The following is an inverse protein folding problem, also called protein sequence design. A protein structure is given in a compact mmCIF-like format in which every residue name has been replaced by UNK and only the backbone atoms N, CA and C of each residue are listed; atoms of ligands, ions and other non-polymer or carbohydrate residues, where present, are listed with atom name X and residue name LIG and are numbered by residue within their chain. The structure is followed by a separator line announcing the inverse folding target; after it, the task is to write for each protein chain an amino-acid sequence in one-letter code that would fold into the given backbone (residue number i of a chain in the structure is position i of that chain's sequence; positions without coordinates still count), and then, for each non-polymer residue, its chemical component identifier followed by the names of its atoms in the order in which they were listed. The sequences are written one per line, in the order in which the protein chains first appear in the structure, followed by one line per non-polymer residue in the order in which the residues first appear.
data_IF_606772064999
#
_entry.id   IF_606772064999
#
_cell.length_a   1.000
_cell.length_b   1.000
_cell.length_c   1.000
_cell.angle_alpha   90.00
_cell.angle_beta   90.00
_cell.angle_gamma   90.00
#
_symmetry.space_group_name_H-M   'P 1'
#
loop_
_entity.id
_entity.type
_entity.pdbx_description
1 polymer ?
#
# COMPACT_ATOMS: atom_id res chain seq x y z
N UNK A 1 84.62 -18.07 -11.00
CA UNK A 1 83.23 -18.54 -11.05
C UNK A 1 82.49 -17.16 -9.65
N UNK A 2 82.19 -16.52 -10.37
CA UNK A 2 80.53 -16.40 -11.00
C UNK A 2 79.58 -16.23 -9.68
N UNK A 3 78.89 -15.48 -8.69
CA UNK A 3 78.20 -14.64 -9.69
C UNK A 3 77.26 -13.70 -8.65
N UNK A 4 77.24 -12.26 -8.55
CA UNK A 4 75.95 -11.77 -8.16
C UNK A 4 75.53 -11.63 -7.40
N UNK A 5 75.04 -10.51 -6.41
CA UNK A 5 74.65 -9.01 -6.94
C UNK A 5 73.11 -9.22 -6.34
N UNK A 6 73.05 -8.39 -5.29
CA UNK A 6 71.53 -7.13 -5.00
C UNK A 6 71.49 -7.07 -4.11
N UNK A 7 70.80 -5.66 -3.94
CA UNK A 7 70.68 -4.69 -3.37
C UNK A 7 68.94 -4.60 -2.73
N UNK A 8 68.12 -4.60 -1.88
CA UNK A 8 67.12 -4.17 -1.50
C UNK A 8 66.70 -3.38 -0.26
N UNK A 9 66.25 -2.11 -0.69
CA UNK A 9 66.09 -0.76 0.12
C UNK A 9 64.17 -1.45 0.65
N UNK A 10 63.88 -0.62 1.71
CA UNK A 10 62.35 -0.64 2.00
C UNK A 10 61.30 -0.42 0.92
N UNK A 11 60.41 -0.92 1.97
CA UNK A 11 58.57 -0.60 1.19
C UNK A 11 57.75 -0.58 2.52
N UNK A 12 57.51 0.66 3.09
CA UNK A 12 56.45 0.96 3.89
C UNK A 12 55.26 0.08 3.18
N UNK A 13 54.46 -0.69 3.93
CA UNK A 13 52.89 -0.68 3.69
C UNK A 13 52.21 0.17 4.14
N UNK A 14 51.63 0.91 3.09
CA UNK A 14 50.19 1.48 3.53
C UNK A 14 48.99 1.04 3.06
N UNK A 15 48.60 0.61 3.99
CA UNK A 15 47.21 -0.30 4.19
C UNK A 15 46.03 0.68 3.26
N UNK A 16 45.87 0.53 2.00
CA UNK A 16 44.71 0.87 1.44
C UNK A 16 43.51 0.68 1.80
N UNK A 17 42.86 1.76 2.77
CA UNK A 17 41.24 1.56 3.01
C UNK A 17 40.93 1.78 1.57
N UNK A 18 39.62 0.88 1.02
CA UNK A 18 39.48 1.06 -0.12
C UNK A 18 37.93 1.59 0.59
N UNK A 19 37.89 2.48 0.51
CA UNK A 19 36.96 3.56 0.27
C UNK A 19 36.00 3.45 -1.06
N UNK A 20 34.80 3.14 -1.00
CA UNK A 20 33.77 3.05 -1.95
C UNK A 20 33.41 4.95 -2.18
N UNK A 21 34.16 4.92 -3.32
CA UNK A 21 34.10 6.39 -4.02
C UNK A 21 33.10 6.37 -4.68
N UNK A 22 32.01 6.89 -4.43
CA UNK A 22 30.48 7.56 -5.07
C UNK A 22 31.08 8.42 -5.88
N UNK A 23 31.09 8.05 -7.19
CA UNK A 23 31.08 9.01 -8.26
C UNK A 23 30.14 10.16 -8.34
N UNK A 24 30.19 11.15 -8.17
CA UNK A 24 29.60 12.47 -8.17
C UNK A 24 29.11 12.47 -9.56
N UNK A 25 27.97 12.39 -10.02
CA UNK A 25 26.98 12.35 -11.23
C UNK A 25 25.70 10.96 -11.45
N UNK A 26 25.99 9.99 -10.60
CA UNK A 26 24.89 8.85 -10.68
C UNK A 26 23.78 9.07 -9.62
N UNK A 27 22.24 9.18 -10.28
CA UNK A 27 21.14 9.13 -9.43
C UNK A 27 21.33 8.36 -8.60
N UNK A 28 20.26 8.00 -8.21
CA UNK A 28 20.03 7.39 -6.93
C UNK A 28 19.83 5.86 -7.31
N UNK A 29 20.40 4.63 -7.52
CA UNK A 29 19.92 3.34 -7.14
C UNK A 29 18.48 2.81 -6.64
N UNK A 30 18.06 1.67 -7.14
CA UNK A 30 16.62 1.41 -6.96
C UNK A 30 16.42 1.10 -5.36
N UNK A 31 17.97 0.46 -4.91
CA UNK A 31 18.02 0.10 -3.57
C UNK A 31 17.65 1.44 -2.58
N UNK A 32 18.84 2.61 -2.69
CA UNK A 32 18.92 3.62 -2.10
C UNK A 32 17.26 4.27 -2.67
N UNK A 33 16.23 4.18 -3.63
CA UNK A 33 15.10 4.91 -3.83
C UNK A 33 14.56 4.18 -2.73
N UNK A 34 14.11 3.08 -2.81
CA UNK A 34 13.24 1.98 -1.81
C UNK A 34 13.74 2.27 0.02
N UNK A 35 15.19 2.19 0.05
CA UNK A 35 15.17 2.53 1.31
C UNK A 35 15.16 4.30 1.63
N UNK A 36 14.95 5.08 1.17
CA UNK A 36 14.91 6.49 1.78
C UNK A 36 13.29 6.87 1.47
N UNK A 37 12.85 5.79 0.65
CA UNK A 37 11.13 5.72 0.26
C UNK A 37 10.48 5.21 1.84
N UNK A 38 10.87 3.52 2.19
CA UNK A 38 10.56 3.41 3.41
C UNK A 38 10.86 4.13 4.55
N UNK A 39 12.11 4.64 4.76
CA UNK A 39 12.25 6.09 5.96
C UNK A 39 11.69 7.38 5.79
N UNK A 40 11.14 7.82 4.39
CA UNK A 40 10.28 8.64 4.49
C UNK A 40 9.11 8.68 5.20
N UNK A 41 8.03 7.07 4.47
CA UNK A 41 7.04 6.47 4.95
C UNK A 41 6.64 6.80 6.61
N UNK A 42 7.77 6.69 7.86
CA UNK A 42 8.09 6.41 9.18
C UNK A 42 8.61 4.84 9.23
N UNK A 43 9.23 4.56 7.96
CA UNK A 43 10.32 3.17 8.70
C UNK A 43 9.95 2.41 8.70
N UNK A 44 10.66 0.90 8.71
CA UNK A 44 10.44 -0.51 8.24
C UNK A 44 9.75 -1.05 9.46
N UNK A 45 10.25 -0.92 11.22
CA UNK A 45 9.56 -0.66 12.01
C UNK A 45 8.59 -0.94 12.52
N UNK A 46 7.84 0.97 11.59
CA UNK A 46 7.13 1.53 12.77
C UNK A 46 5.57 0.51 11.63
N UNK A 47 5.80 0.18 10.15
CA UNK A 47 4.89 -0.24 9.64
C UNK A 47 4.95 -1.89 10.10
N UNK A 48 5.50 -2.30 10.22
CA UNK A 48 6.00 -3.77 10.48
C UNK A 48 5.03 -3.59 11.65
N UNK A 49 5.02 -3.16 12.57
CA UNK A 49 3.88 -2.89 13.57
C UNK A 49 2.32 -3.41 13.59
N UNK A 50 2.28 -2.43 12.57
CA UNK A 50 0.36 -2.27 11.99
C UNK A 50 0.00 -3.64 11.46
N UNK A 51 -0.52 -4.24 12.41
CA UNK A 51 -1.64 -5.45 12.14
C UNK A 51 -2.61 -5.37 11.64
N UNK A 52 -3.05 -4.57 12.05
CA UNK A 52 -4.53 -4.51 11.38
C UNK A 52 -4.95 -2.74 11.14
N UNK A 53 -5.22 -1.94 9.97
CA UNK A 53 -5.62 -0.74 9.90
C UNK A 53 -7.37 -0.30 9.55
N UNK A 54 -8.15 0.39 9.65
CA UNK A 54 -9.24 1.45 9.80
C UNK A 54 -9.26 2.26 9.01
N UNK A 55 -9.88 2.73 7.55
CA UNK A 55 -9.75 3.97 6.76
C UNK A 55 -11.25 4.18 6.85
N UNK A 56 -11.94 5.37 7.31
CA UNK A 56 -12.99 6.04 7.07
C UNK A 56 -13.28 7.07 6.29
N UNK A 57 -14.09 7.37 5.27
CA UNK A 57 -14.58 8.61 5.00
C UNK A 57 -15.55 8.23 3.81
N UNK A 58 -15.38 9.28 2.86
CA UNK A 58 -16.39 9.65 1.62
C UNK A 58 -15.83 9.16 0.21
N UNK A 59 -16.69 8.68 -0.88
CA UNK A 59 -16.07 8.81 -1.62
C UNK A 59 -16.61 9.41 -3.04
N UNK A 60 -16.06 10.26 -3.41
CA UNK A 60 -16.42 11.08 -4.73
C UNK A 60 -16.33 10.68 -5.97
N UNK A 61 -17.04 10.35 -6.68
CA UNK A 61 -18.03 9.60 -7.89
C UNK A 61 -18.01 10.09 -8.72
N UNK A 62 -17.43 10.98 -9.96
CA UNK A 62 -18.08 11.80 -11.13
C UNK A 62 -19.77 11.37 -11.74
N UNK A 63 -19.31 9.95 -11.59
CA UNK A 63 -20.88 8.96 -12.49
C UNK A 63 -21.43 8.52 -12.00
N UNK A 64 -21.27 8.44 -10.55
CA UNK A 64 -22.19 8.00 -9.42
C UNK A 64 -23.65 8.78 -9.22
N UNK A 65 -24.83 8.10 -8.42
CA UNK A 65 -25.89 8.63 -8.27
C UNK A 65 -26.04 9.87 -7.57
N UNK A 66 -25.18 9.67 -6.25
CA UNK A 66 -25.10 10.60 -5.47
C UNK A 66 -23.63 10.99 -5.20
N UNK A 67 -22.93 11.98 -4.44
CA UNK A 67 -22.38 12.37 -3.49
C UNK A 67 -21.52 12.17 -2.73
N UNK A 68 -20.34 11.93 -2.13
CA UNK A 68 -19.55 12.08 -0.96
C UNK A 68 -20.80 10.49 -0.17
N UNK A 69 -20.59 9.35 -1.17
CA UNK A 69 -20.75 8.37 -0.88
C UNK A 69 -20.01 7.43 0.57
N UNK A 70 -20.52 7.07 1.51
CA UNK A 70 -19.57 6.68 2.88
C UNK A 70 -18.99 5.93 2.70
N UNK A 71 -17.66 5.86 3.01
CA UNK A 71 -17.04 4.02 2.89
C UNK A 71 -16.27 3.73 4.20
N UNK A 72 -15.97 2.46 4.25
CA UNK A 72 -14.84 1.93 5.48
C UNK A 72 -14.49 1.06 4.68
N UNK A 73 -12.84 0.80 5.06
CA UNK A 73 -12.06 0.02 4.61
C UNK A 73 -10.82 -0.45 5.76
N UNK A 74 -11.43 -1.71 6.22
CA UNK A 74 -10.72 -2.46 7.08
C UNK A 74 -9.58 -3.72 6.18
N UNK A 75 -8.59 -3.79 7.54
CA UNK A 75 -7.18 -4.07 6.83
C UNK A 75 -6.29 -5.31 7.41
N UNK A 76 -6.10 -6.46 7.35
CA UNK A 76 -5.99 -7.44 8.49
C UNK A 76 -4.48 -8.18 7.97
N UNK A 77 -3.39 -8.08 8.62
CA UNK A 77 -2.55 -8.87 8.08
C UNK A 77 -2.52 -10.81 7.80
N UNK A 78 -2.67 -10.97 7.26
CA UNK A 78 -1.51 -11.28 6.59
C UNK A 78 -2.20 -10.56 4.57
N UNK A 79 -3.52 -10.33 4.59
CA UNK A 79 -3.78 -9.95 3.69
C UNK A 79 -5.18 -9.68 3.13
N UNK A 80 -6.00 -9.08 4.44
CA UNK A 80 -7.41 -9.69 5.13
C UNK A 80 -8.10 -8.16 4.73
N UNK A 81 -9.07 -7.93 3.21
CA UNK A 81 -9.82 -6.69 3.17
C UNK A 81 -11.15 -6.66 3.30
N UNK A 82 -11.55 -5.24 3.92
CA UNK A 82 -13.22 -5.16 3.78
C UNK A 82 -13.35 -3.87 3.24
N UNK A 83 -13.87 -3.51 2.17
CA UNK A 83 -14.14 -2.61 1.58
C UNK A 83 -15.58 -2.12 1.89
N UNK A 84 -16.63 -1.33 2.43
CA UNK A 84 -17.91 -1.49 2.17
C UNK A 84 -17.99 0.49 1.71
N UNK A 85 -18.86 0.54 0.84
CA UNK A 85 -19.26 1.92 0.43
C UNK A 85 -21.03 2.00 0.63
N UNK A 86 -21.45 3.07 0.97
CA UNK A 86 -23.17 3.19 1.14
C UNK A 86 -23.59 4.16 0.30
N UNK A 87 -23.95 3.51 -0.55
CA UNK A 87 -24.66 4.26 -1.82
C UNK A 87 -26.31 4.24 -1.31
N UNK A 88 -27.08 5.43 -1.72
CA UNK A 88 -28.69 5.50 -1.26
C UNK A 88 -29.10 4.57 -0.35
N UNK A 89 -28.28 4.84 1.08
CA UNK A 89 -28.76 3.96 1.78
C UNK A 89 -29.07 2.69 2.17
N UNK A 90 -27.81 1.86 0.87
CA UNK A 90 -27.47 0.91 0.26
C UNK A 90 -25.93 0.24 0.74
N UNK A 91 -25.43 -1.07 0.84
CA UNK A 91 -24.28 -1.39 1.25
C UNK A 91 -23.74 -2.25 -0.16
N UNK A 92 -22.66 -1.89 -0.74
CA UNK A 92 -22.26 -2.39 -1.82
C UNK A 92 -20.59 -2.66 -0.69
N UNK A 93 -20.17 -3.89 -1.06
CA UNK A 93 -19.28 -5.05 0.13
C UNK A 93 -18.62 -5.66 -1.28
N UNK A 94 -17.07 -5.83 -0.82
CA UNK A 94 -15.85 -6.35 -1.02
C UNK A 94 -15.24 -6.95 0.24
N UNK A 95 -15.33 -7.92 -0.10
CA UNK A 95 -14.48 -8.99 1.05
C UNK A 95 -13.12 -9.61 0.49
N UNK A 96 -11.95 -9.92 0.59
CA UNK A 96 -10.80 -10.81 0.73
C UNK A 96 -10.65 -11.14 2.02
N UNK A 97 -10.80 -13.01 2.24
CA UNK A 97 -9.89 -13.33 3.57
C UNK A 97 -8.70 -13.72 3.24
N UNK A 98 -8.13 -13.04 2.57
CA UNK A 98 -6.49 -13.80 2.46
C UNK A 98 -6.30 -14.79 1.25
N UNK A 99 -7.36 -15.58 0.94
CA UNK A 99 -7.13 -17.09 0.20
C UNK A 99 -8.44 -16.63 -1.15
N UNK A 100 -9.76 -16.29 -0.53
CA UNK A 100 -10.71 -16.12 -1.04
C UNK A 100 -11.54 -14.78 -0.86
N UNK A 101 -12.45 -14.52 -1.67
CA UNK A 101 -13.25 -12.82 -1.87
C UNK A 101 -14.29 -13.14 -2.25
N UNK A 102 -14.75 -12.01 -1.70
CA UNK A 102 -17.07 -12.28 -2.39
C UNK A 102 -16.84 -10.67 -2.42
N UNK A 103 -18.06 -10.42 -3.31
CA UNK A 103 -18.63 -8.58 -3.58
C UNK A 103 -20.21 -9.38 -3.76
N UNK A 104 -20.66 -8.06 -3.32
CA UNK A 104 -22.21 -7.76 -3.14
C UNK A 104 -22.37 -6.02 -3.81
N UNK A 105 -23.44 -5.94 -4.63
CA UNK A 105 -23.74 -4.84 -5.43
C UNK A 105 -24.56 -3.80 -4.59
N UNK A 106 -24.95 -2.47 -4.26
CA UNK A 106 -25.30 -1.85 -3.28
C UNK A 106 -26.78 -2.67 -3.72
N UNK A 107 -27.54 -2.36 -4.89
CA UNK A 107 -28.52 -3.04 -5.05
C UNK A 107 -29.19 -3.91 -4.58
N UNK A 108 -28.59 -5.39 -4.13
CA UNK A 108 -28.53 -6.43 -3.56
C UNK A 108 -28.94 -7.26 -4.75
N UNK A 109 -29.58 -7.08 -5.51
CA UNK A 109 -29.88 -7.85 -6.71
C UNK A 109 -29.66 -9.63 -7.30
N UNK A 110 -28.04 -8.73 -7.34
CA UNK A 110 -27.55 -10.56 -7.37
C UNK A 110 -27.10 -11.51 -6.30
N UNK A 111 -27.17 -10.59 -5.05
CA UNK A 111 -26.62 -11.45 -3.85
C UNK A 111 -25.41 -11.02 -3.90
N UNK A 112 -24.36 -12.33 -3.06
CA UNK A 112 -23.17 -11.99 -2.95
C UNK A 112 -22.72 -13.27 -3.98
N UNK A 113 -21.35 -12.77 -4.46
CA UNK A 113 -20.78 -13.34 -5.38
C UNK A 113 -19.55 -13.50 -5.08
N UNK A 114 -18.88 -14.94 -5.12
CA UNK A 114 -17.59 -14.96 -5.10
C UNK A 114 -16.27 -14.00 -6.06
N UNK A 115 -15.37 -13.38 -5.90
CA UNK A 115 -14.50 -13.01 -6.96
C UNK A 115 -14.34 -14.11 -7.88
N UNK A 116 -13.80 -13.69 -9.08
CA UNK A 116 -13.56 -14.03 -10.54
C UNK A 116 -11.83 -14.95 -10.16
N UNK A 117 -11.43 -15.92 -11.35
CA UNK A 117 -10.13 -15.70 -10.74
C UNK A 117 -8.99 -14.30 -11.10
N UNK A 118 -9.67 -13.59 -11.93
CA UNK A 118 -8.69 -12.05 -12.31
C UNK A 118 -9.13 -10.91 -10.84
N UNK A 119 -10.34 -10.90 -10.38
CA UNK A 119 -10.26 -10.92 -8.93
C UNK A 119 -9.61 -11.12 -8.21
N UNK A 120 -9.64 -12.63 -7.69
CA UNK A 120 -8.72 -13.24 -6.58
C UNK A 120 -7.05 -13.30 -7.32
N UNK A 121 -6.75 -13.39 -8.17
CA UNK A 121 -4.89 -12.77 -8.10
C UNK A 121 -4.98 -11.39 -8.18
N UNK A 122 -5.73 -10.32 -8.15
CA UNK A 122 -5.71 -9.18 -8.01
C UNK A 122 -5.95 -8.79 -6.41
N UNK A 123 -6.41 -9.75 -6.05
CA UNK A 123 -6.68 -9.22 -4.25
C UNK A 123 -5.34 -9.56 -3.60
N UNK A 124 -5.08 -10.90 -4.58
CA UNK A 124 -3.30 -11.78 -3.62
C UNK A 124 -2.30 -11.00 -3.83
N UNK A 125 -2.03 -10.00 -4.94
CA UNK A 125 -1.67 -9.10 -5.21
C UNK A 125 -1.53 -7.58 -4.52
N UNK A 126 -2.80 -7.68 -3.93
CA UNK A 126 -2.79 -6.10 -3.09
C UNK A 126 -2.26 -5.83 -1.76
N UNK A 127 -1.33 -5.21 -1.46
CA UNK A 127 -0.58 -5.02 -0.29
C UNK A 127 -1.05 -3.98 0.43
N UNK A 128 -1.99 -4.28 1.06
CA UNK A 128 -2.82 -3.15 1.24
C UNK A 128 -2.25 -1.67 2.52
N UNK A 129 -1.52 -2.75 3.46
CA UNK A 129 -1.00 -1.57 4.78
C UNK A 129 0.33 -1.14 4.22
N UNK A 130 1.29 -1.72 3.84
CA UNK A 130 2.50 -1.57 3.85
C UNK A 130 2.85 -0.81 1.87
N UNK A 131 2.30 -1.28 0.83
CA UNK A 131 2.84 -1.65 0.04
C UNK A 131 3.37 -2.43 -0.64
N UNK A 132 3.96 -2.39 -1.99
CA UNK A 132 4.63 -3.61 -2.30
C UNK A 132 6.15 -3.35 -1.98
N UNK A 133 6.69 -2.03 -1.83
CA UNK A 133 7.98 -1.94 -1.30
C UNK A 133 9.02 -2.35 -0.26
N UNK A 134 8.20 -2.49 1.05
CA UNK A 134 8.28 -2.92 2.28
C UNK A 134 8.54 -4.67 1.91
N UNK A 135 9.28 -4.73 2.67
CA UNK A 135 9.88 -6.40 2.20
C UNK A 135 9.33 -7.27 0.95
N UNK A 136 10.04 -6.15 0.25
CA UNK A 136 9.68 -6.84 -1.19
C UNK A 136 10.15 -8.06 -1.65
N UNK A 137 11.68 -8.56 -1.38
CA UNK A 137 12.26 -9.45 -1.33
C UNK A 137 11.65 -11.26 -0.76
N UNK A 138 11.19 -10.59 0.58
CA UNK A 138 10.63 -11.83 1.07
C UNK A 138 9.11 -12.00 0.75
N UNK A 139 8.24 -10.63 0.20
CA UNK A 139 7.05 -11.01 -0.80
C UNK A 139 7.50 -11.72 -1.95
N UNK A 140 8.14 -11.64 -2.33
CA UNK A 140 8.55 -12.23 -3.46
C UNK A 140 8.33 -11.20 -4.72
N UNK A 141 8.80 -9.78 -4.48
CA UNK A 141 8.45 -8.70 -5.64
C UNK A 141 9.84 -8.27 -5.95
N UNK A 142 9.97 -8.16 -7.72
CA UNK A 142 11.10 -7.77 -7.82
C UNK A 142 10.52 -6.09 -8.69
N UNK A 143 12.05 -5.23 -8.01
CA UNK A 143 11.46 -4.24 -8.01
C UNK A 143 13.20 -3.39 -9.10
N UNK A 144 13.07 -2.69 -10.05
CA UNK A 144 13.48 -2.16 -11.04
C UNK A 144 13.04 -0.78 -11.20
N UNK A 145 14.79 0.16 -11.04
CA UNK A 145 14.47 1.60 -11.34
C UNK A 145 14.58 1.65 -12.90
N UNK A 146 13.07 2.19 -13.73
CA UNK A 146 13.21 2.02 -15.23
C UNK A 146 13.70 3.30 -15.74
N UNK A 147 13.53 4.80 -14.59
CA UNK A 147 13.25 6.21 -15.12
C UNK A 147 12.93 7.28 -14.32
N UNK A 148 12.76 8.34 -14.65
CA UNK A 148 12.08 9.33 -14.04
C UNK A 148 11.38 10.33 -14.50
N UNK A 149 10.09 10.45 -14.41
CA UNK A 149 9.36 11.22 -15.15
C UNK A 149 8.77 12.27 -14.30
N UNK A 150 8.33 13.58 -15.01
CA UNK A 150 7.70 14.78 -14.45
C UNK A 150 6.16 14.54 -14.15
N UNK A 151 6.45 14.63 -12.73
CA UNK A 151 4.78 14.36 -11.90
C UNK A 151 4.71 15.53 -10.72
N UNK A 152 3.13 16.65 -11.39
CA UNK A 152 3.17 17.72 -10.60
C UNK A 152 4.63 18.78 -10.52
N UNK A 153 5.31 18.51 -11.51
CA UNK A 153 6.13 19.78 -11.90
C UNK A 153 7.54 19.35 -10.59
N UNK A 154 7.82 18.04 -10.16
CA UNK A 154 8.51 17.40 -9.64
C UNK A 154 9.23 16.10 -10.36
N UNK A 155 10.26 15.96 -10.03
CA UNK A 155 10.93 14.96 -10.62
C UNK A 155 10.72 13.50 -10.01
N UNK A 156 9.89 12.33 -10.53
CA UNK A 156 9.78 11.42 -9.79
C UNK A 156 10.59 10.09 -10.23
N UNK A 157 10.81 9.28 -9.69
CA UNK A 157 11.31 7.87 -9.86
C UNK A 157 10.24 6.50 -9.74
N UNK A 158 10.54 6.35 -11.12
CA UNK A 158 9.66 5.25 -11.69
C UNK A 158 10.02 4.16 -11.48
N UNK A 159 9.46 3.04 -10.62
CA UNK A 159 10.22 1.75 -10.44
C UNK A 159 8.96 0.87 -11.02
N UNK A 160 9.36 -0.27 -11.75
CA UNK A 160 8.80 -1.23 -12.06
C UNK A 160 8.65 -2.29 -10.80
N UNK A 161 7.64 -2.73 -10.24
CA UNK A 161 7.34 -3.80 -9.45
C UNK A 161 6.67 -5.17 -10.17
N UNK A 162 7.43 -6.02 -10.10
CA UNK A 162 6.90 -6.86 -10.59
C UNK A 162 6.40 -8.25 -9.29
N UNK A 163 5.13 -8.20 -9.72
CA UNK A 163 4.32 -9.22 -8.52
C UNK A 163 4.52 -10.95 -8.41
N UNK A 164 4.32 -11.29 -8.21
CA UNK A 164 4.41 -12.96 -8.02
C UNK A 164 3.47 -13.11 -8.38
N UNK A 165 2.02 -12.63 -9.22
CA UNK A 165 1.31 -12.89 -10.28
C UNK A 165 2.04 -12.95 -11.93
N UNK A 166 3.22 -12.31 -11.78
CA UNK A 166 4.31 -12.15 -13.10
C UNK A 166 3.54 -10.83 -13.68
N UNK A 167 2.81 -10.07 -12.46
CA UNK A 167 1.82 -8.90 -13.37
C UNK A 167 3.06 -7.72 -12.67
N UNK A 168 3.07 -6.69 -13.69
CA UNK A 168 3.83 -5.61 -13.45
C UNK A 168 3.28 -4.48 -13.12
N UNK A 169 3.75 -4.22 -12.40
CA UNK A 169 2.86 -2.26 -11.82
C UNK A 169 4.27 -0.99 -12.08
N UNK A 170 3.73 -0.13 -11.79
CA UNK A 170 4.51 0.98 -11.87
C UNK A 170 4.50 1.74 -10.66
N UNK A 171 5.24 2.28 -9.76
CA UNK A 171 5.33 3.02 -8.72
C UNK A 171 6.02 4.03 -9.02
N UNK A 172 5.66 5.43 -8.73
CA UNK A 172 6.38 6.34 -8.86
C UNK A 172 6.75 7.14 -7.45
N UNK A 173 7.88 6.74 -7.36
CA UNK A 173 8.47 8.13 -5.94
C UNK A 173 8.51 9.37 -5.97
N UNK A 174 8.31 10.39 -5.65
CA UNK A 174 8.30 12.02 -5.60
C UNK A 174 9.98 11.80 -5.21
N UNK A 175 10.95 12.49 -6.39
CA UNK A 175 12.69 12.95 -5.42
C UNK A 175 12.74 13.80 -4.67
N UNK A 176 11.98 14.25 -3.67
CA UNK A 176 12.15 15.48 -2.79
C UNK A 176 11.26 14.60 -1.60
N UNK A 177 10.29 14.09 -1.40
CA UNK A 177 9.66 13.43 -0.41
C UNK A 177 10.09 12.38 -0.06
N UNK A 178 10.11 11.27 -1.48
CA UNK A 178 10.54 10.16 -1.36
C UNK A 178 9.33 8.89 -0.86
N UNK A 179 7.68 9.98 -1.03
CA UNK A 179 6.43 9.40 -0.84
C UNK A 179 5.80 8.69 -2.44
N UNK A 180 5.64 7.89 -2.46
CA UNK A 180 4.52 7.12 -3.67
C UNK A 180 3.81 8.23 -3.57
N UNK A 181 3.44 8.67 -4.78
CA UNK A 181 3.01 10.05 -5.19
C UNK A 181 1.90 9.38 -6.65
N UNK A 182 2.13 8.25 -7.08
CA UNK A 182 1.22 7.45 -8.47
C UNK A 182 1.64 6.06 -8.85
N UNK A 183 0.78 5.56 -8.86
CA UNK A 183 0.56 4.41 -9.01
C UNK A 183 0.14 3.43 -10.20
N UNK A 184 0.53 2.66 -10.88
CA UNK A 184 -0.49 2.05 -11.94
C UNK A 184 -0.87 0.39 -11.97
N UNK A 185 -1.93 0.01 -12.77
CA UNK A 185 -2.18 -1.87 -12.99
C UNK A 185 -2.15 -2.12 -14.18
N UNK A 186 -2.50 -2.58 -14.75
CA UNK A 186 -3.09 -2.88 -15.80
C UNK A 186 -4.36 -3.62 -15.72
N UNK A 187 -5.62 -3.97 -15.97
CA UNK A 187 -6.43 -4.31 -15.59
C UNK A 187 -6.94 -4.95 -17.38
N UNK A 188 -8.11 -6.04 -17.16
CA UNK A 188 -8.95 -6.73 -18.36
C UNK A 188 -10.31 -5.81 -18.17
N UNK A 189 -10.45 -4.56 -19.02
CA UNK A 189 -11.55 -3.78 -19.89
C UNK A 189 -12.04 -4.81 -20.97
N UNK A 190 -13.46 -4.03 -21.06
CA UNK A 190 -13.96 -4.90 -22.43
C UNK A 190 -13.47 -4.92 -23.44
N UNK A 191 -12.60 -3.71 -24.08
CA UNK A 191 -11.88 -3.47 -25.47
C UNK A 191 -10.58 -4.07 -25.65
N UNK A 192 -10.10 -4.89 -24.32
CA UNK A 192 -8.97 -5.02 -24.46
C UNK A 192 -7.88 -4.79 -22.68
N UNK A 193 -6.71 -4.84 -23.02
CA UNK A 193 -5.91 -3.81 -21.22
C UNK A 193 -6.31 -2.82 -21.67
N UNK A 194 -6.46 -2.69 -19.99
CA UNK A 194 -6.48 -0.95 -19.50
C UNK A 194 -5.46 -0.33 -18.48
N UNK A 195 -4.85 0.20 -18.71
CA UNK A 195 -4.02 1.07 -17.49
C UNK A 195 -4.86 1.68 -16.84
N UNK A 196 -5.30 1.15 -15.21
CA UNK A 196 -5.98 2.15 -14.30
C UNK A 196 -4.21 2.92 -13.30
N UNK A 197 -4.70 4.14 -13.44
CA UNK A 197 -3.67 5.14 -12.30
C UNK A 197 -4.21 5.21 -11.02
N UNK A 198 -3.42 5.39 -10.22
CA UNK A 198 -4.17 5.80 -8.60
C UNK A 198 -2.49 6.83 -8.26
N UNK A 199 -3.42 7.93 -7.88
CA UNK A 199 -2.71 9.13 -7.38
C UNK A 199 -2.85 9.74 -5.82
N UNK A 200 -1.77 9.73 -5.37
CA UNK A 200 -1.97 9.18 -3.76
C UNK A 200 -1.45 11.09 -3.16
N UNK A 201 -2.39 11.84 -2.13
CA UNK A 201 -1.93 12.98 -1.74
C UNK A 201 -2.57 13.41 -0.47
N UNK A 202 -2.41 14.46 -0.16
CA UNK A 202 -2.87 15.03 1.13
C UNK A 202 -2.18 14.16 2.49
N UNK A 203 -0.92 13.83 2.44
CA UNK A 203 -0.33 12.87 3.22
C UNK A 203 -0.15 13.65 4.85
N UNK A 204 -0.51 12.62 5.67
CA UNK A 204 -0.27 13.40 7.01
C UNK A 204 0.05 12.31 7.80
N UNK A 205 0.92 13.01 9.13
CA UNK A 205 1.84 11.96 10.12
C UNK A 205 0.66 11.66 10.87
N UNK A 206 0.80 10.07 11.26
CA UNK A 206 -0.34 10.00 11.87
C UNK A 206 0.34 8.28 12.73
N UNK A 207 0.73 8.62 13.95
CA UNK A 207 1.32 8.05 15.03
C UNK A 207 2.45 7.47 14.39
N UNK A 208 3.56 8.57 13.93
CA UNK A 208 4.99 8.19 13.05
C UNK A 208 4.63 7.61 11.33
N UNK A 209 3.19 7.56 10.96
CA UNK A 209 3.73 7.09 9.59
C UNK A 209 2.78 8.09 8.77
N UNK A 210 3.77 8.56 7.44
CA UNK A 210 3.21 8.96 6.45
C UNK A 210 1.75 8.41 5.88
N UNK A 211 0.69 8.79 5.60
CA UNK A 211 -0.56 8.01 5.08
C UNK A 211 -1.66 9.09 4.06
N UNK A 212 -1.57 8.84 2.92
CA UNK A 212 -2.17 9.56 1.90
C UNK A 212 -3.82 9.37 2.88
N UNK A 213 -4.33 10.87 2.64
CA UNK A 213 -5.84 11.27 2.86
C UNK A 213 -6.54 11.80 1.28
N UNK A 214 -6.14 11.65 0.11
CA UNK A 214 -6.72 11.40 -0.51
C UNK A 214 -5.99 10.53 -1.88
N UNK A 215 -7.43 9.85 -1.99
CA UNK A 215 -6.66 8.96 -3.16
C UNK A 215 -7.46 8.33 -4.53
N UNK A 216 -6.91 9.34 -5.65
CA UNK A 216 -7.55 9.34 -6.77
C UNK A 216 -7.44 8.14 -7.62
N UNK A 217 -8.23 7.52 -8.34
CA UNK A 217 -8.22 6.53 -9.50
C UNK A 217 -9.36 6.51 -10.39
N UNK A 218 -8.50 6.07 -11.12
CA UNK A 218 -9.64 5.84 -12.23
C UNK A 218 -8.81 5.03 -14.08
N UNK A 219 -9.50 4.63 -14.77
CA UNK A 219 -8.40 4.86 -16.44
C UNK A 219 -7.57 5.79 -16.85
N UNK A 220 -6.32 5.38 -17.11
CA UNK A 220 -5.96 6.67 -17.83
C UNK A 220 -5.99 7.25 -18.35
N UNK A 221 -7.05 7.11 -19.27
CA UNK A 221 -7.79 7.56 -20.55
C UNK A 221 -9.02 8.15 -19.74
N UNK A 222 -9.35 8.18 -18.91
CA UNK A 222 -10.65 8.41 -18.23
C UNK A 222 -10.68 10.18 -17.95
N UNK A 223 -11.14 10.85 -18.52
CA UNK A 223 -11.07 12.50 -17.94
C UNK A 223 -11.43 12.87 -16.67
N UNK A 224 -12.38 12.18 -15.49
CA UNK A 224 -13.15 12.23 -14.75
C UNK A 224 -12.43 10.99 -13.76
N UNK A 225 -11.87 10.72 -12.48
CA UNK A 225 -11.56 9.75 -11.81
C UNK A 225 -12.48 9.94 -10.27
N UNK A 226 -12.91 8.34 -9.69
CA UNK A 226 -12.93 8.51 -8.37
C UNK A 226 -12.02 8.82 -7.63
N UNK A 227 -12.28 9.71 -6.71
CA UNK A 227 -11.94 10.20 -5.17
C UNK A 227 -12.25 9.58 -3.95
N UNK A 228 -11.03 9.05 -3.51
CA UNK A 228 -11.49 8.57 -2.18
C UNK A 228 -10.72 9.59 -1.27
N UNK A 229 -11.86 10.16 -0.02
CA UNK A 229 -11.52 10.87 1.16
C UNK A 229 -11.26 10.58 1.83
N UNK A 230 -10.33 10.33 3.07
CA UNK A 230 -9.96 9.57 4.29
C UNK A 230 -10.08 10.53 5.57
N UNK A 231 -10.97 10.63 5.95
CA UNK A 231 -11.45 11.53 6.88
C UNK A 231 -10.56 10.84 8.92
N UNK A 232 -10.69 9.55 8.59
CA UNK A 232 -10.23 8.98 10.05
C UNK A 232 -9.16 7.78 9.49
N UNK A 233 -8.31 7.79 10.13
CA UNK A 233 -7.50 6.11 9.89
C UNK A 233 -7.20 6.00 11.67
N UNK A 234 -7.30 4.75 11.56
CA UNK A 234 -7.34 3.96 12.95
C UNK A 234 -5.93 2.49 12.66
N UNK A 235 -4.72 2.74 13.47
CA UNK A 235 -4.01 2.14 13.43
C UNK A 235 -4.00 0.66 14.73
N UNK A 236 -3.93 -0.31 14.16
CA UNK A 236 -4.25 -1.23 15.24
C UNK A 236 -5.22 -1.17 16.29
N UNK A 237 -6.50 -1.30 14.98
CA UNK A 237 -7.94 -1.79 16.32
C UNK A 237 -8.17 -2.77 16.20
N UNK A 238 -9.17 -3.68 17.49
CA UNK A 238 -9.10 -5.24 17.60
C UNK A 238 -10.07 -5.45 16.10
N UNK A 239 -10.11 -6.22 15.16
CA UNK A 239 -10.59 -6.71 14.23
C UNK A 239 -11.00 -8.29 14.26
N UNK A 240 -12.10 -8.51 14.39
CA UNK A 240 -12.86 -9.99 14.16
C UNK A 240 -12.08 -10.87 13.27
N UNK A 241 -11.95 -11.86 12.73
CA UNK A 241 -11.65 -12.31 11.74
C UNK A 241 -13.04 -12.63 10.65
N UNK A 242 -14.07 -12.70 11.27
CA UNK A 242 -15.09 -12.52 10.99
C UNK A 242 -15.71 -11.75 10.19
N UNK A 243 -15.11 -10.68 10.22
CA UNK A 243 -15.61 -9.63 9.24
C UNK A 243 -14.98 -9.71 8.18
N UNK A 244 -14.18 -10.37 7.86
CA UNK A 244 -13.13 -10.62 6.23
C UNK A 244 -13.84 -12.02 5.57
N UNK A 245 -15.30 -13.03 6.33
CA UNK A 245 -15.49 -13.41 6.08
C UNK A 245 -16.56 -13.27 4.53
N UNK A 246 -17.24 -14.04 3.86
CA UNK A 246 -18.44 -14.22 3.28
C UNK A 246 -19.28 -12.70 3.80
N UNK A 247 -19.81 -11.95 3.37
CA UNK A 247 -21.25 -11.58 3.54
C UNK A 247 -22.29 -12.63 3.72
N UNK A 248 -22.62 -11.74 4.87
CA UNK A 248 -24.18 -12.85 5.27
C UNK A 248 -24.88 -11.51 4.41
N UNK A 249 -26.29 -12.24 3.73
CA UNK A 249 -27.63 -11.25 3.65
C UNK A 249 -28.08 -10.79 4.24
N UNK A 250 -28.77 -9.37 4.60
CA UNK A 250 -29.09 -8.60 5.52
C UNK A 250 -30.58 -9.26 6.11
N UNK A 251 -31.00 -10.93 5.61
CA UNK A 251 -31.61 -11.85 6.16
C UNK A 251 -31.34 -13.02 7.49
N UNK A 252 -30.17 -12.68 7.38
CA UNK A 252 -29.71 -13.56 8.77
C UNK A 252 -28.94 -13.46 9.31
N UNK A 253 -28.86 -12.95 11.18
CA UNK A 253 -27.91 -12.59 12.43
C UNK A 253 -26.71 -11.69 12.00
N UNK A 254 -27.62 -9.83 11.97
CA UNK A 254 -26.33 -9.36 11.90
C UNK A 254 -25.21 -9.59 10.83
N UNK A 255 -25.30 -8.61 9.98
CA UNK A 255 -24.13 -8.79 9.05
C UNK A 255 -22.89 -7.69 9.79
N UNK A 256 -22.02 -8.35 9.62
CA UNK A 256 -20.68 -7.61 10.49
C UNK A 256 -20.37 -6.68 10.15
N UNK A 257 -21.22 -5.31 10.32
CA UNK A 257 -20.45 -4.13 10.14
C UNK A 257 -19.59 -3.29 10.84
N UNK A 258 -17.91 -2.72 10.04
CA UNK A 258 -17.28 -2.03 10.85
C UNK A 258 -18.16 -0.68 11.28
N UNK A 259 -17.83 -0.68 12.87
CA UNK A 259 -18.04 0.42 13.04
C UNK A 259 -17.18 1.45 12.83
N UNK A 260 -17.12 2.17 12.39
CA UNK A 260 -16.34 3.66 11.47
C UNK A 260 -15.72 4.14 13.08
N UNK A 261 -16.07 4.23 14.32
CA UNK A 261 -15.79 4.77 15.56
C UNK A 261 -15.01 3.96 16.61
N UNK A 262 -14.20 2.97 15.78
CA UNK A 262 -13.34 2.36 16.69
C UNK A 262 -12.37 3.03 16.48
N UNK A 263 -12.07 3.86 18.06
CA UNK A 263 -10.50 4.44 18.10
C UNK A 263 -9.67 3.41 18.88
N UNK A 264 -8.35 3.57 18.81
CA UNK A 264 -8.04 2.51 19.87
C UNK A 264 -8.14 2.90 20.92
N UNK A 265 -7.96 1.51 21.56
CA UNK A 265 -8.43 1.84 23.51
C UNK A 265 -6.94 2.11 24.01
N UNK A 266 -7.47 3.29 25.26
CA UNK A 266 -6.62 4.43 25.68
C UNK A 266 -5.54 3.37 26.02
N UNK A 267 -4.22 3.81 26.80
CA UNK A 267 -3.51 2.56 27.09
C UNK A 267 -3.85 2.27 29.04
N UNK A 268 -4.07 1.27 29.58
CA UNK A 268 -4.62 0.97 30.47
C UNK A 268 -5.21 1.45 31.86
N UNK A 269 -6.26 2.37 32.05
CA UNK A 269 -6.26 2.69 33.95
C UNK A 269 -6.17 1.40 34.49
N UNK A 270 -5.14 1.50 35.49
CA UNK A 270 -4.52 0.35 36.46
C UNK A 270 -5.95 0.33 37.53
N UNK A 271 -6.52 -0.99 37.74
CA UNK A 271 -7.58 -1.32 38.21
C UNK A 271 -7.06 -0.86 39.74
N UNK A 272 -7.70 0.02 40.86
CA UNK A 272 -7.07 0.22 42.24
C UNK A 272 -7.16 -0.98 42.49
N UNK A 273 -6.09 -1.59 43.06
CA UNK A 273 -5.91 -2.71 44.13
C UNK A 273 -6.68 -2.22 45.16
N UNK A 274 -8.02 -3.32 45.67
CA UNK A 274 -8.41 -3.30 46.91
C UNK A 274 -7.51 -4.04 47.91
N UNK A 275 -7.01 -3.47 48.81
CA UNK A 275 -6.62 -4.30 49.88
C UNK A 275 -6.71 -3.80 51.16
N UNK A 276 -6.65 -4.93 52.84
CA UNK A 276 -7.17 -5.83 53.15
C UNK A 276 -9.10 -5.23 53.85
#
# INVERSE_FOLDING_TARGET
MGRIGSWVLAGCAMAAVCGCEQLPGQGLGVDQIVEKNIAARGGLDAWRKVQTMVWSGHVDSPNAPVRNMPFVLAMKRPNKTRFEITVLNQKAVRVFDGREGWKQAASGSAGVRPYTPGELLSARDEQVIDGPLFDHDAKGIGVTLEGVDPIGGHDAYRLAVKLPSGAVRHVWIDGRSFLDVKADRQVRGPSGPLTVEVNYGNFKLIDGLQIPLRIESGTAAAPTKDTLIIDKVSLNPPLDDALFGRPVSPGGRRAASIDARVSAAPPGVARPTVRP
#
